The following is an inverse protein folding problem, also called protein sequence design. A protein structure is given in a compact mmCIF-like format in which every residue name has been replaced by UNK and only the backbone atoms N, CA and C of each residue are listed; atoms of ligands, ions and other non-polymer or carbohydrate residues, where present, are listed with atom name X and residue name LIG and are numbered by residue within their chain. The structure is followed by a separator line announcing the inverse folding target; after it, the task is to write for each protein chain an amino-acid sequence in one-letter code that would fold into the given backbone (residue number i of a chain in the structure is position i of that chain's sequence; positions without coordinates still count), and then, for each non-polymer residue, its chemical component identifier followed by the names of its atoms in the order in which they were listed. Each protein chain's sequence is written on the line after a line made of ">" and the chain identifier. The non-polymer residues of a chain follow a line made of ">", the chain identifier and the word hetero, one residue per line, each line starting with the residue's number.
data_IF_729079696473
#
_entry.id   IF_729079696473
#
_cell.length_a   1.000
_cell.length_b   1.000
_cell.length_c   1.000
_cell.angle_alpha   90.00
_cell.angle_beta   90.00
_cell.angle_gamma   90.00
#
_symmetry.space_group_name_H-M   'P 1'
#
loop_
_entity.id
_entity.type
_entity.pdbx_description
1 polymer ?
#
# COMPACT_ATOMS: atom_id res chain seq x y z
N UNK A 1 -12.88 -19.58 -30.27
CA UNK A 1 -11.71 -19.27 -30.36
C UNK A 1 -11.32 -19.44 -29.02
N UNK A 2 -9.68 -19.82 -29.71
CA UNK A 2 -8.41 -20.35 -28.68
C UNK A 2 -8.32 -19.20 -27.80
N UNK A 3 -9.38 -18.94 -26.69
CA UNK A 3 -8.43 -17.52 -25.74
C UNK A 3 -6.88 -18.07 -25.37
N UNK A 4 -6.17 -17.43 -25.60
CA UNK A 4 -4.43 -17.59 -24.95
C UNK A 4 -4.27 -17.17 -23.71
N UNK A 5 -3.45 -17.39 -23.10
CA UNK A 5 -3.01 -17.14 -21.43
C UNK A 5 -1.76 -16.98 -21.25
N UNK A 6 -1.19 -16.07 -20.50
CA UNK A 6 0.25 -15.83 -19.91
C UNK A 6 0.26 -16.81 -18.96
N UNK A 7 1.65 -17.32 -18.70
CA UNK A 7 2.11 -18.29 -17.94
C UNK A 7 2.89 -17.47 -17.57
N UNK A 8 2.99 -17.78 -15.97
CA UNK A 8 4.36 -17.13 -14.83
C UNK A 8 4.76 -17.93 -13.96
N UNK A 9 6.19 -18.49 -14.16
CA UNK A 9 6.62 -19.30 -13.40
C UNK A 9 6.03 -20.81 -13.45
N UNK A 10 5.03 -20.99 -14.39
CA UNK A 10 4.31 -22.38 -14.83
C UNK A 10 3.20 -22.37 -13.60
N UNK A 11 2.62 -21.64 -12.99
CA UNK A 11 2.04 -21.78 -11.59
C UNK A 11 0.88 -20.90 -11.45
N UNK A 12 0.79 -19.71 -12.18
CA UNK A 12 0.09 -18.26 -12.82
C UNK A 12 -0.30 -18.35 -13.87
N UNK A 13 -1.64 -18.57 -14.30
CA UNK A 13 -2.21 -18.53 -15.08
C UNK A 13 -2.96 -17.37 -15.18
N UNK A 14 -2.46 -15.68 -16.32
CA UNK A 14 -2.65 -14.50 -16.64
C UNK A 14 -4.16 -14.43 -17.72
N UNK A 15 -5.07 -14.37 -17.41
CA UNK A 15 -6.05 -14.39 -18.54
C UNK A 15 -5.23 -13.21 -20.07
N UNK A 16 -5.78 -13.45 -21.04
CA UNK A 16 -5.12 -12.59 -21.88
C UNK A 16 -6.23 -11.55 -21.98
N UNK A 17 -7.65 -11.44 -21.54
CA UNK A 17 -8.67 -10.87 -21.57
C UNK A 17 -8.76 -9.59 -20.86
N UNK A 18 -7.57 -9.46 -19.84
CA UNK A 18 -7.71 -8.85 -18.59
C UNK A 18 -6.78 -7.11 -19.45
N UNK A 19 -7.94 -6.86 -20.14
CA UNK A 19 -7.56 -5.36 -21.27
C UNK A 19 -7.79 -4.31 -20.31
N UNK A 20 -8.57 -4.46 -19.26
CA UNK A 20 -9.12 -3.30 -18.22
C UNK A 20 -9.05 -3.55 -17.05
N UNK A 21 -9.05 -2.58 -15.97
CA UNK A 21 -9.34 -2.74 -14.99
C UNK A 21 -10.41 -3.13 -14.35
N UNK A 22 -11.55 -3.46 -15.15
CA UNK A 22 -12.49 -3.97 -14.75
C UNK A 22 -12.66 -5.73 -14.79
N UNK A 23 -11.44 -5.99 -15.99
CA UNK A 23 -11.30 -7.04 -16.31
C UNK A 23 -10.57 -7.89 -15.15
N UNK A 24 -9.29 -6.97 -14.98
CA UNK A 24 -8.35 -7.44 -13.55
C UNK A 24 -9.13 -7.85 -12.56
N UNK A 25 -10.34 -6.73 -12.24
CA UNK A 25 -11.08 -7.08 -11.29
C UNK A 25 -11.86 -8.62 -10.91
N UNK A 26 -12.56 -8.33 -12.17
CA UNK A 26 -12.60 -9.93 -12.39
C UNK A 26 -11.86 -11.06 -12.23
N UNK A 27 -10.88 -11.00 -12.45
CA UNK A 27 -9.83 -11.97 -12.58
C UNK A 27 -9.60 -12.12 -11.14
N UNK A 28 -9.06 -11.18 -10.01
CA UNK A 28 -9.12 -10.85 -9.15
C UNK A 28 -10.10 -11.95 -7.90
N UNK A 29 -11.38 -11.49 -8.39
CA UNK A 29 -12.45 -12.28 -7.50
C UNK A 29 -12.23 -13.51 -7.96
N UNK A 30 -12.02 -14.25 -8.79
CA UNK A 30 -11.80 -15.93 -9.85
C UNK A 30 -11.65 -17.00 -8.59
N UNK A 31 -12.04 -17.83 -8.92
CA UNK A 31 -11.07 -18.96 -8.41
C UNK A 31 -9.91 -19.37 -8.93
N UNK A 32 -9.85 -18.80 -10.22
CA UNK A 32 -8.21 -18.61 -10.90
C UNK A 32 -7.26 -17.55 -10.88
N UNK A 33 -7.77 -16.83 -9.37
CA UNK A 33 -6.72 -16.08 -8.85
C UNK A 33 -5.57 -16.99 -7.74
N UNK A 34 -4.27 -16.50 -8.21
CA UNK A 34 -3.52 -16.95 -7.65
C UNK A 34 -3.33 -16.83 -6.40
N UNK A 35 -3.44 -18.06 -5.72
CA UNK A 35 -2.71 -18.18 -4.07
C UNK A 35 -2.37 -17.41 -2.80
N UNK A 36 -1.23 -17.13 -4.31
CA UNK A 36 0.45 -16.08 -3.84
C UNK A 36 1.03 -15.52 -4.93
N UNK A 37 1.73 -14.32 -4.12
CA UNK A 37 1.92 -13.29 -5.28
C UNK A 37 1.35 -12.17 -5.11
N UNK A 38 2.05 -11.34 -5.34
CA UNK A 38 0.87 -9.86 -5.64
C UNK A 38 0.98 -9.64 -6.72
N UNK A 39 -0.74 -9.46 -7.42
CA UNK A 39 -0.88 -8.60 -8.55
C UNK A 39 -1.32 -7.49 -8.46
N UNK A 40 -1.31 -6.46 -9.22
CA UNK A 40 -1.73 -4.94 -9.31
C UNK A 40 -1.78 -4.69 -10.80
N UNK A 41 -2.76 -3.80 -11.25
CA UNK A 41 -3.50 -3.53 -12.29
C UNK A 41 -2.58 -1.48 -12.00
N UNK A 42 -1.66 -1.38 -12.89
CA UNK A 42 -2.02 0.16 -12.68
C UNK A 42 -1.64 0.73 -14.37
N UNK A 43 -2.52 1.59 -14.54
CA UNK A 43 -3.46 2.43 -16.13
C UNK A 43 -2.80 1.41 -17.18
N UNK A 44 -3.24 0.15 -17.12
CA UNK A 44 -3.29 -0.47 -18.10
C UNK A 44 -2.40 -1.51 -18.40
N UNK A 45 -1.46 -1.79 -17.27
CA UNK A 45 -0.31 -2.82 -17.31
C UNK A 45 -0.64 -3.32 -15.57
N UNK A 46 0.09 -5.00 -16.09
CA UNK A 46 -0.49 -6.01 -14.83
C UNK A 46 0.98 -6.48 -14.28
N UNK A 47 1.24 -5.60 -13.18
CA UNK A 47 2.37 -6.06 -12.01
C UNK A 47 2.15 -7.16 -11.60
N UNK A 48 3.14 -8.12 -11.21
CA UNK A 48 3.08 -9.54 -11.17
C UNK A 48 4.07 -9.73 -9.88
N UNK A 49 4.38 -9.57 -8.62
CA UNK A 49 5.29 -9.93 -7.62
C UNK A 49 5.44 -11.43 -7.23
N UNK A 50 6.46 -11.85 -7.30
CA UNK A 50 6.24 -13.37 -6.64
C UNK A 50 7.44 -13.58 -6.06
N UNK A 51 8.17 -12.76 -5.73
CA UNK A 51 9.18 -13.08 -4.97
C UNK A 51 8.73 -13.38 -3.55
N UNK A 52 9.22 -14.10 -2.76
CA UNK A 52 9.14 -13.55 -0.89
C UNK A 52 9.84 -12.28 -0.80
N UNK A 53 9.53 -11.96 0.16
CA UNK A 53 10.25 -10.68 1.20
C UNK A 53 10.84 -11.16 1.68
N UNK A 54 12.06 -10.00 1.78
CA UNK A 54 13.36 -9.83 2.54
C UNK A 54 12.99 -9.81 3.91
N UNK A 55 13.89 -10.59 4.88
CA UNK A 55 12.93 -10.74 5.87
C UNK A 55 13.49 -9.36 6.75
N UNK A 56 14.97 -8.90 6.50
CA UNK A 56 15.46 -7.79 7.55
C UNK A 56 15.13 -6.64 6.65
N UNK A 57 14.55 -6.12 5.70
CA UNK A 57 14.57 -4.76 5.23
C UNK A 57 12.98 -4.78 4.46
N UNK A 58 11.95 -6.15 4.31
CA UNK A 58 10.57 -5.93 3.99
C UNK A 58 10.04 -6.32 5.09
N UNK A 59 9.97 -7.40 5.20
CA UNK A 59 8.62 -8.05 6.04
C UNK A 59 8.95 -8.01 7.68
N UNK A 60 10.06 -7.68 8.32
CA UNK A 60 9.96 -6.85 9.81
C UNK A 60 9.68 -5.36 9.78
N UNK A 61 10.22 -4.55 9.13
CA UNK A 61 9.87 -3.36 8.57
C UNK A 61 8.41 -2.82 8.55
N UNK A 62 7.61 -3.16 7.38
CA UNK A 62 6.20 -3.53 7.30
C UNK A 62 5.64 -3.94 8.09
N UNK A 63 5.57 -4.97 9.35
CA UNK A 63 4.92 -5.73 10.37
C UNK A 63 5.45 -4.66 11.61
N UNK A 64 6.13 -3.82 11.79
CA UNK A 64 6.43 -2.65 12.50
C UNK A 64 5.54 -1.45 12.07
N UNK A 65 5.73 -1.06 10.92
CA UNK A 65 4.75 0.00 10.18
C UNK A 65 3.38 -0.04 10.81
N UNK A 66 3.04 -1.27 10.10
CA UNK A 66 1.63 -1.44 10.65
C UNK A 66 0.95 -1.78 11.84
N UNK A 67 1.77 -2.29 12.71
CA UNK A 67 1.65 -2.62 14.52
C UNK A 67 1.47 -1.01 14.83
N UNK A 68 2.60 -0.24 14.59
CA UNK A 68 2.76 0.98 15.56
C UNK A 68 1.11 1.68 14.76
N UNK A 69 0.97 2.12 13.57
CA UNK A 69 0.13 2.61 12.59
C UNK A 69 -1.59 2.15 13.41
N UNK A 70 -1.61 0.88 13.38
CA UNK A 70 -2.97 0.32 13.88
C UNK A 70 -2.88 0.60 15.35
N UNK A 71 -1.82 1.00 16.09
CA UNK A 71 -2.21 0.67 17.19
C UNK A 71 -2.67 2.67 17.77
N UNK A 72 -1.92 3.07 16.78
CA UNK A 72 -2.19 4.71 16.75
C UNK A 72 -3.03 5.45 16.56
N UNK A 73 -4.02 5.00 15.36
CA UNK A 73 -5.28 5.02 15.00
C UNK A 73 -6.45 4.17 16.28
N UNK A 74 -5.93 3.58 16.30
CA UNK A 74 -7.22 2.97 17.55
C UNK A 74 -7.06 3.60 18.52
N UNK A 75 -5.65 4.31 19.46
CA UNK A 75 -5.62 5.13 20.49
C UNK A 75 -6.45 6.69 20.12
N UNK A 76 -6.38 6.48 19.03
CA UNK A 76 -6.81 8.32 18.64
C UNK A 76 -8.14 8.77 18.30
N UNK A 77 -8.63 6.88 17.98
CA UNK A 77 -10.27 6.82 17.32
C UNK A 77 -10.19 7.76 15.78
N UNK A 78 -9.51 7.34 15.03
CA UNK A 78 -9.12 7.96 13.85
C UNK A 78 -9.88 7.32 12.63
N UNK A 79 -9.70 5.88 12.60
CA UNK A 79 -9.64 4.89 11.32
C UNK A 79 -9.76 4.13 11.70
N UNK A 80 -9.34 2.98 10.15
CA UNK A 80 -8.89 2.08 10.32
C UNK A 80 -7.29 1.73 9.38
N UNK A 81 -6.32 0.85 9.93
CA UNK A 81 -5.61 0.38 9.18
C UNK A 81 -5.63 -0.72 8.17
N UNK A 82 -5.50 -0.91 7.58
CA UNK A 82 -5.23 -2.27 6.68
C UNK A 82 -4.02 -2.67 6.44
N UNK A 83 -3.12 -3.99 6.58
CA UNK A 83 -2.46 -4.66 6.38
C UNK A 83 -2.21 -5.02 4.80
N UNK A 84 -1.40 -5.48 3.92
CA UNK A 84 -1.35 -6.12 2.72
C UNK A 84 -1.98 -7.18 2.89
N UNK A 85 -2.31 -7.68 1.47
CA UNK A 85 -3.97 -8.51 1.50
C UNK A 85 -5.28 -7.91 1.27
N UNK A 86 -5.34 -6.47 1.19
CA UNK A 86 -6.34 -6.03 0.76
C UNK A 86 -6.51 -4.92 -0.61
N UNK A 87 -7.23 -4.81 -1.48
CA UNK A 87 -7.05 -4.28 -2.87
C UNK A 87 -7.38 -2.99 -2.15
N UNK A 88 -6.67 -1.54 -2.69
CA UNK A 88 -7.11 -0.56 -2.93
C UNK A 88 -7.94 -0.27 -4.91
N UNK A 89 -9.07 -0.11 -5.24
CA UNK A 89 -9.28 0.32 -5.98
C UNK A 89 -10.04 1.86 -6.70
N UNK A 90 -9.17 2.19 -7.46
CA UNK A 90 -9.67 3.48 -7.95
C UNK A 90 -9.69 3.59 -9.08
N UNK A 91 -11.23 3.71 -9.65
CA UNK A 91 -12.21 4.11 -11.35
C UNK A 91 -11.13 5.19 -12.05
N UNK A 92 -11.06 5.99 -11.05
CA UNK A 92 -10.63 7.60 -11.91
C UNK A 92 -9.08 7.51 -12.31
N UNK A 93 -7.94 7.02 -11.27
CA UNK A 93 -6.47 6.83 -11.60
C UNK A 93 -6.77 5.30 -12.27
N UNK A 94 -7.48 4.52 -12.64
CA UNK A 94 -6.92 3.63 -13.30
C UNK A 94 -6.63 2.34 -12.80
N UNK A 95 -6.15 2.15 -11.21
CA UNK A 95 -5.81 1.71 -10.44
C UNK A 95 -6.01 0.43 -9.62
N UNK A 96 -5.81 -0.63 -9.86
CA UNK A 96 -5.78 -1.97 -8.69
C UNK A 96 -4.70 -2.17 -7.96
N UNK A 97 -4.04 -1.92 -6.71
CA UNK A 97 -3.33 -2.30 -6.10
C UNK A 97 -3.37 -2.68 -4.78
N UNK A 98 -2.23 -4.10 -4.14
CA UNK A 98 -2.14 -3.96 -2.72
C UNK A 98 -0.95 -3.65 -2.25
N UNK A 99 -1.68 -2.44 -1.62
CA UNK A 99 -0.38 -1.81 -0.62
C UNK A 99 0.22 -2.51 0.44
N UNK A 100 1.60 -2.05 1.10
CA UNK A 100 1.47 -2.92 2.16
C UNK A 100 1.33 -2.25 3.67
N UNK A 101 0.33 -1.58 3.45
CA UNK A 101 -0.46 -0.77 4.72
C UNK A 101 -1.45 0.32 3.93
N UNK A 102 -2.42 0.82 4.17
CA UNK A 102 -3.45 1.92 4.12
C UNK A 102 -3.94 2.26 5.27
N UNK A 103 -4.27 2.97 5.23
CA UNK A 103 -5.14 3.69 6.31
C UNK A 103 -6.20 4.39 5.95
N UNK A 104 -7.38 4.47 6.38
CA UNK A 104 -8.82 5.16 5.74
C UNK A 104 -9.21 5.41 7.06
N UNK A 105 -9.52 6.80 7.06
CA UNK A 105 -10.57 7.69 8.03
C UNK A 105 -11.77 7.27 8.27
N UNK A 106 -12.26 7.55 9.87
CA UNK A 106 -13.77 7.22 10.05
C UNK A 106 -14.72 8.36 9.28
N UNK A 107 -13.91 9.77 8.80
CA UNK A 107 -14.43 10.74 7.82
C UNK A 107 -14.46 10.30 6.45
N UNK A 108 -13.79 9.91 6.12
CA UNK A 108 -13.57 9.11 4.27
C UNK A 108 -14.55 7.45 4.16
N UNK A 109 -15.09 7.10 5.38
CA UNK A 109 -16.01 5.90 5.82
C UNK A 109 -17.20 6.41 5.64
N UNK A 110 -17.81 7.55 6.39
CA UNK A 110 -18.94 8.19 6.50
C UNK A 110 -19.29 8.70 5.79
N UNK A 111 -18.53 10.18 4.81
CA UNK A 111 -18.67 10.67 3.51
C UNK A 111 -18.73 9.61 2.63
N UNK A 112 -18.53 9.01 2.13
CA UNK A 112 -18.21 7.66 1.08
C UNK A 112 -17.07 8.02 0.08
N UNK A 113 -15.82 8.69 0.41
CA UNK A 113 -15.36 9.06 -0.21
C UNK A 113 -14.35 7.53 -0.46
N UNK A 114 -14.85 6.56 0.43
CA UNK A 114 -13.75 5.36 0.53
C UNK A 114 -15.40 4.63 0.75
N UNK A 115 -15.13 2.82 0.09
CA UNK A 115 -16.23 2.08 0.64
C UNK A 115 -15.41 0.98 0.36
N UNK A 116 -15.88 -0.04 1.57
CA UNK A 116 -15.45 -1.53 1.17
C UNK A 116 -16.30 -2.30 0.24
N UNK A 117 -15.81 -2.72 -0.66
CA UNK A 117 -17.04 -3.95 -1.99
C UNK A 117 -16.60 -4.90 -1.10
N UNK A 118 -18.05 -5.48 -1.50
CA UNK A 118 -17.91 -7.33 -1.16
C UNK A 118 -17.41 -7.71 -2.40
N UNK A 119 -17.26 -8.79 -2.30
CA UNK A 119 -16.46 -10.00 -3.09
C UNK A 119 -18.04 -10.55 -3.76
N UNK A 120 -18.92 -11.08 -3.28
CA UNK A 120 -20.81 -11.10 -3.84
C UNK A 120 -21.34 -10.50 -2.88
N UNK A 121 -22.17 -9.96 -3.53
CA UNK A 121 -23.91 -9.50 -3.26
C UNK A 121 -24.22 -9.67 -1.70
N UNK A 122 -24.39 -9.21 -0.62
CA UNK A 122 -24.92 -9.46 0.52
C UNK A 122 -24.15 -10.30 1.31
N UNK A 123 -22.93 -10.47 1.32
CA UNK A 123 -21.55 -11.61 1.54
C UNK A 123 -21.53 -11.11 3.23
N UNK A 124 -21.49 -9.43 2.81
CA UNK A 124 -20.47 -9.32 4.05
C UNK A 124 -18.80 -9.22 4.18
N UNK A 125 -18.57 -10.13 2.84
CA UNK A 125 -16.84 -10.07 2.79
C UNK A 125 -16.25 -9.45 1.71
N UNK A 126 -15.78 -8.40 2.53
CA UNK A 126 -15.03 -7.61 1.68
C UNK A 126 -13.42 -7.74 1.25
N UNK A 127 -13.09 -7.35 0.03
CA UNK A 127 -11.68 -7.72 -0.20
C UNK A 127 -10.98 -6.32 -1.06
N UNK A 128 -12.12 -5.46 -1.32
CA UNK A 128 -11.47 -4.22 -2.09
C UNK A 128 -11.91 -2.95 -1.04
N UNK A 129 -10.84 -1.60 -1.54
CA UNK A 129 -11.24 -0.76 -0.97
C UNK A 129 -11.41 0.39 -1.85
N UNK A 130 -12.77 0.34 -2.15
CA UNK A 130 -12.96 1.37 -3.17
C UNK A 130 -12.99 2.96 -3.08
N UNK A 131 -12.26 3.56 -3.70
CA UNK A 131 -12.36 5.05 -3.69
C UNK A 131 -10.39 5.43 -3.26
N UNK A 132 -10.51 6.40 -2.47
CA UNK A 132 -8.82 6.89 -1.93
C UNK A 132 -8.90 6.87 -0.89
N UNK A 133 -7.76 5.75 -0.31
CA UNK A 133 -7.54 5.68 1.32
C UNK A 133 -6.56 7.26 1.45
N UNK A 134 -6.40 7.45 2.93
CA UNK A 134 -6.65 8.79 3.49
C UNK A 134 -4.80 8.51 3.41
N UNK A 135 -4.05 7.53 3.50
CA UNK A 135 -2.63 7.55 3.64
C UNK A 135 -2.53 6.01 3.21
N UNK A 136 -2.12 5.95 1.91
CA UNK A 136 -0.99 4.75 1.39
C UNK A 136 0.83 4.60 2.08
N UNK A 137 1.05 3.49 2.38
CA UNK A 137 2.51 3.24 2.38
C UNK A 137 3.28 1.98 1.98
N UNK A 138 4.59 2.20 1.32
CA UNK A 138 4.85 1.26 0.64
C UNK A 138 6.51 1.31 1.21
N UNK A 139 6.79 0.04 1.42
CA UNK A 139 8.19 -0.37 2.17
C UNK A 139 8.71 -1.60 0.75
N UNK A 140 9.70 -0.36 0.10
CA UNK A 140 10.24 -0.82 -1.00
C UNK A 140 11.48 -1.59 -1.01
N UNK A 141 10.68 -3.16 -1.63
CA UNK A 141 11.36 -4.47 -2.03
C UNK A 141 12.33 -4.33 -3.31
N UNK A 142 13.20 -5.32 -3.45
CA UNK A 142 13.55 -5.80 -4.81
C UNK A 142 13.29 -5.86 -5.63
N UNK A 143 12.11 -6.31 -5.79
CA UNK A 143 11.24 -6.65 -6.84
C UNK A 143 9.93 -5.09 -7.01
N UNK A 144 9.82 -4.46 -5.57
CA UNK A 144 9.24 -3.58 -6.40
C UNK A 144 9.79 -1.89 -6.48
N UNK A 145 10.55 -2.56 -6.65
CA UNK A 145 11.35 -0.94 -7.01
C UNK A 145 10.73 0.19 -7.84
N UNK A 146 10.50 -0.23 -9.42
CA UNK A 146 9.83 0.27 -10.50
C UNK A 146 8.67 0.75 -9.79
N UNK A 147 7.72 0.09 -9.39
CA UNK A 147 6.30 -0.17 -9.14
C UNK A 147 6.19 0.86 -7.89
N UNK A 148 6.74 1.19 -6.95
CA UNK A 148 6.86 2.08 -5.66
C UNK A 148 7.46 3.17 -6.27
N UNK A 149 8.63 3.20 -6.87
CA UNK A 149 9.07 5.03 -7.23
C UNK A 149 9.04 5.77 -8.17
N UNK A 150 8.11 4.81 -9.30
CA UNK A 150 7.67 5.24 -10.29
C UNK A 150 6.53 5.21 -11.13
N UNK A 151 5.85 4.14 -10.82
CA UNK A 151 4.45 3.86 -11.46
C UNK A 151 3.38 3.94 -10.65
N UNK A 152 3.49 3.93 -9.43
CA UNK A 152 2.79 4.13 -8.12
C UNK A 152 2.11 5.98 -7.89
N UNK A 153 3.14 6.04 -7.57
CA UNK A 153 3.80 7.77 -7.04
C UNK A 153 2.60 8.54 -7.79
N UNK A 154 2.63 8.89 -9.37
CA UNK A 154 1.49 9.36 -10.11
C UNK A 154 0.01 9.28 -10.11
N UNK A 155 -0.31 7.25 -10.00
CA UNK A 155 -1.93 7.21 -10.22
C UNK A 155 -2.36 7.16 -8.56
N UNK A 156 -1.66 6.92 -7.16
CA UNK A 156 -1.71 7.32 -6.18
C UNK A 156 -1.97 9.34 -5.69
N UNK A 157 -1.51 9.87 -6.44
CA UNK A 157 -1.50 11.40 -6.84
C UNK A 157 -3.04 11.50 -7.49
N UNK A 158 -3.02 11.08 -8.91
CA UNK A 158 -3.91 10.88 -9.78
C UNK A 158 -5.67 10.27 -9.06
N UNK A 159 -5.02 9.54 -8.14
CA UNK A 159 -6.24 8.87 -7.21
C UNK A 159 -6.80 9.69 -6.00
N UNK A 160 -5.96 10.51 -5.66
CA UNK A 160 -6.43 11.99 -4.66
C UNK A 160 -5.92 11.19 -3.35
N UNK A 161 -5.33 10.28 -3.25
CA UNK A 161 -4.50 9.71 -1.66
C UNK A 161 -3.80 10.97 -1.29
N UNK A 162 -4.09 11.13 0.18
CA UNK A 162 -3.82 12.66 0.71
C UNK A 162 -2.10 12.43 1.06
N UNK A 163 -2.27 11.46 1.82
CA UNK A 163 -0.48 11.01 2.19
C UNK A 163 0.34 9.82 1.40
N UNK A 164 1.09 9.69 0.75
CA UNK A 164 1.83 8.70 0.37
C UNK A 164 3.44 8.53 1.16
N UNK A 165 3.68 7.12 1.61
CA UNK A 165 5.01 7.09 2.58
C UNK A 165 5.63 6.02 1.77
N UNK A 166 6.60 6.52 1.39
CA UNK A 166 7.48 5.73 1.23
C UNK A 166 9.14 5.26 1.81
N UNK A 167 8.95 3.93 2.00
CA UNK A 167 10.23 3.46 2.95
C UNK A 167 11.03 2.38 2.26
N UNK A 168 12.45 2.88 2.01
CA UNK A 168 13.33 2.19 1.93
C UNK A 168 14.29 1.63 2.43
N UNK A 169 14.73 0.31 3.70
CA UNK A 169 15.59 0.18 4.61
C UNK A 169 16.63 -0.90 3.59
N UNK A 170 16.72 -1.17 2.21
CA UNK A 170 17.67 -1.93 1.85
C UNK A 170 19.23 -1.80 1.98
N UNK A 171 19.65 -0.46 1.30
CA UNK A 171 20.77 0.65 1.77
C UNK A 171 21.06 0.50 3.31
N UNK A 172 22.14 1.46 3.58
CA UNK A 172 22.98 1.07 4.78
C UNK A 172 22.23 2.43 5.96
N UNK A 173 21.42 3.07 5.61
CA UNK A 173 20.29 3.63 6.21
C UNK A 173 19.14 3.62 5.59
N UNK A 174 18.16 4.07 6.34
CA UNK A 174 16.59 3.98 6.04
C UNK A 174 16.51 5.26 5.44
N UNK A 175 15.88 5.34 4.03
CA UNK A 175 15.01 6.15 3.42
C UNK A 175 13.56 6.07 3.73
N UNK A 176 12.78 7.34 4.89
CA UNK A 176 11.44 7.73 4.84
C UNK A 176 11.29 8.52 4.30
N UNK A 177 10.44 8.49 2.91
CA UNK A 177 9.71 9.98 2.77
C UNK A 177 8.24 9.69 3.05
N UNK A 178 8.19 11.01 3.85
CA UNK A 178 6.60 11.13 3.93
C UNK A 178 5.99 12.45 2.99
N UNK A 179 5.26 11.82 1.84
CA UNK A 179 4.53 13.03 1.09
C UNK A 179 2.94 13.18 0.75
N UNK A 180 2.95 14.46 1.36
CA UNK A 180 1.53 15.21 0.91
C UNK A 180 1.38 15.49 -0.35
N UNK A 181 0.04 15.18 -0.29
CA UNK A 181 -0.90 15.79 -1.62
C UNK A 181 -0.95 17.41 -2.10
N UNK A 182 -0.20 17.80 -2.92
CA UNK A 182 -0.28 19.49 -2.97
C UNK A 182 -0.94 19.71 -4.38
N UNK A 183 -0.98 20.38 -4.55
CA UNK A 183 -2.40 21.42 -5.79
C UNK A 183 -1.65 20.96 -7.19
N UNK A 184 -0.09 20.37 -7.76
CA UNK A 184 0.09 20.09 -8.73
C UNK A 184 1.03 18.55 -8.65
N UNK A 185 1.74 18.52 -7.38
CA UNK A 185 2.40 17.13 -7.14
C UNK A 185 2.43 17.16 -6.01
N UNK A 186 3.03 15.60 -5.82
CA UNK A 186 3.61 15.17 -4.19
C UNK A 186 4.42 16.26 -3.43
N UNK A 187 3.86 16.68 -1.80
CA UNK A 187 4.92 17.39 -1.48
C UNK A 187 5.77 16.60 -0.35
N UNK A 188 7.52 16.86 -0.47
CA UNK A 188 7.88 16.33 0.54
C UNK A 188 7.55 16.56 2.03
N UNK A 189 7.28 16.22 2.84
CA UNK A 189 7.00 16.04 4.64
C UNK A 189 8.95 16.29 4.78
N UNK A 190 9.65 17.43 5.14
CA UNK A 190 10.61 17.30 5.92
C UNK A 190 10.50 16.96 7.44
N UNK A 191 11.47 16.18 7.51
CA UNK A 191 11.79 16.18 9.31
C UNK A 191 11.81 17.26 10.08
N UNK A 192 11.67 17.20 11.61
CA UNK A 192 12.03 18.21 12.10
C UNK A 192 13.42 18.22 12.87
N UNK A 193 13.89 18.89 13.78
CA UNK A 193 15.43 19.11 14.24
C UNK A 193 16.23 17.56 15.08
N UNK A 194 14.26 16.85 15.11
CA UNK A 194 14.46 15.77 15.91
C UNK A 194 13.77 14.53 15.09
N UNK A 195 13.95 14.59 13.68
CA UNK A 195 14.10 13.89 13.03
C UNK A 195 12.19 13.60 12.56
N UNK A 196 11.05 13.79 13.06
CA UNK A 196 9.94 13.67 13.12
C UNK A 196 9.47 13.82 11.76
N UNK A 197 9.06 14.00 11.27
CA UNK A 197 7.56 14.00 10.29
C UNK A 197 6.17 14.26 10.22
N UNK A 198 5.48 15.20 10.49
CA UNK A 198 4.48 15.44 10.87
C UNK A 198 3.54 14.95 9.17
N UNK A 199 2.27 13.95 10.05
CA UNK A 199 1.29 13.58 8.79
C UNK A 199 -0.19 14.30 9.67
N UNK A 200 -0.57 15.19 8.37
CA UNK A 200 -1.73 15.50 8.44
C UNK A 200 -2.77 14.80 8.96
N UNK A 201 -2.88 13.43 8.29
CA UNK A 201 -3.73 12.43 7.92
C UNK A 201 -3.47 11.71 9.30
N UNK A 202 -2.63 11.93 10.34
CA UNK A 202 -2.74 10.76 11.44
C UNK A 202 -3.05 11.43 12.37
N UNK A 203 -2.46 13.26 12.49
CA UNK A 203 -2.70 14.30 13.74
C UNK A 203 -1.72 13.72 14.60
N UNK A 204 -0.11 13.40 14.16
CA UNK A 204 0.85 13.38 14.78
C UNK A 204 2.52 13.52 13.64
N UNK A 205 3.44 13.16 15.03
CA UNK A 205 4.41 12.93 13.71
C UNK A 205 5.41 11.65 14.32
N UNK A 206 6.10 11.16 13.05
CA UNK A 206 6.75 9.70 13.31
C UNK A 206 8.34 10.10 12.68
N UNK A 207 8.60 9.36 13.59
CA UNK A 207 10.17 9.23 13.50
C UNK A 207 10.56 7.41 13.34
N UNK A 208 10.83 7.01 11.68
CA UNK A 208 11.30 5.45 12.06
C UNK A 208 12.65 5.33 12.42
N UNK A 209 13.14 4.66 13.13
CA UNK A 209 15.01 4.37 13.29
C UNK A 209 15.23 2.78 12.93
N UNK A 210 16.10 2.50 12.88
CA UNK A 210 16.78 1.13 12.69
C UNK A 210 18.02 0.91 13.94
N UNK A 211 18.17 0.17 14.62
CA UNK A 211 19.36 -0.59 15.04
C UNK A 211 19.33 -2.12 15.30
N UNK A 212 20.67 -2.33 15.35
CA UNK A 212 20.60 -4.02 15.74
C UNK A 212 19.71 -4.69 16.67
N UNK A 213 19.03 -5.81 16.91
CA UNK A 213 18.79 -6.56 17.51
C UNK A 213 19.98 -7.13 18.37
N UNK A 214 19.69 -7.98 19.64
CA UNK A 214 20.85 -8.83 20.34
C UNK A 214 21.41 -9.90 19.56
N UNK A 215 21.29 -9.97 19.28
CA UNK A 215 21.31 -11.19 17.31
C UNK A 215 22.27 -10.92 16.45
N UNK A 216 22.12 -9.78 16.26
CA UNK A 216 22.92 -8.58 15.02
C UNK A 216 21.55 -8.67 13.77
N UNK A 217 20.40 -9.29 13.96
CA UNK A 217 19.68 -8.42 13.10
C UNK A 217 19.37 -7.59 13.04
N UNK A 218 18.17 -6.57 12.26
CA UNK A 218 17.46 -5.62 12.21
C UNK A 218 16.53 -5.91 12.88
N UNK A 219 16.32 -4.38 14.19
CA UNK A 219 15.31 -3.76 14.97
C UNK A 219 14.34 -2.70 14.57
N UNK A 220 13.46 -2.77 13.80
CA UNK A 220 12.80 -1.17 13.79
C UNK A 220 11.86 -0.65 14.96
N UNK A 221 11.77 0.74 14.61
CA UNK A 221 11.06 1.31 15.81
C UNK A 221 10.39 2.32 15.41
N UNK A 222 8.75 2.75 14.94
CA UNK A 222 8.29 3.66 14.44
C UNK A 222 7.89 4.45 15.65
N UNK A 223 8.56 5.73 15.95
CA UNK A 223 8.28 6.72 16.78
C UNK A 223 7.25 7.43 16.58
N UNK A 224 6.12 8.14 17.52
CA UNK A 224 5.04 9.29 17.18
C UNK A 224 5.09 9.98 18.93
N UNK A 225 4.40 11.28 18.35
CA UNK A 225 4.20 11.92 19.08
C UNK A 225 2.68 13.04 18.64
N UNK A 226 2.17 13.45 19.48
CA UNK A 226 1.00 14.74 19.11
C UNK A 226 1.97 15.69 18.70
N UNK A 227 1.01 16.80 17.91
CA UNK A 227 0.88 17.66 17.09
C UNK A 227 0.39 18.82 18.04
#
# INVERSE_FOLDING_TARGET
>A
MATGSLLIDGGVRVPTDIYDLEGFRRWAHSDQFPESGRFSYLNGEVFADMAPEELQTHNKLKGVVTTYLTLWAASHDIGEVLPDGALVVNEQADVSNEPDVMFVSWESLENRTVRYAEVVEGSERYVEVVGSPDLVVEVVSKSSTYKDNTALPPLYYAAGVREYWLIDARGGEISFLLKRCGDDDWIDVEPDQDGYRNSEVLGGAFLLTRDLNRVGGYRYELRSREV
#
